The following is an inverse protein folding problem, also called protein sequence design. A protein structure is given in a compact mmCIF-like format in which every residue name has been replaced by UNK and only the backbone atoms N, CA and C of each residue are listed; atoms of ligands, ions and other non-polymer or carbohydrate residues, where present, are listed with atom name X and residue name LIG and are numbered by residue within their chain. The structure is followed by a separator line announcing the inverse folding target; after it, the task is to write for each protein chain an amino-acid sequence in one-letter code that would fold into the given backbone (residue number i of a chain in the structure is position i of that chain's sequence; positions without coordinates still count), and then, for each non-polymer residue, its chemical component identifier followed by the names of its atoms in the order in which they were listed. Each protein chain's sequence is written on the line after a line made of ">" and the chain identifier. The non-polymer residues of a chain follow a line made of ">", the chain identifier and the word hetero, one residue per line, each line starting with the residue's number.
data_IF_091753534182
#
_entry.id   IF_091753534182
#
_cell.length_a   1.000
_cell.length_b   1.000
_cell.length_c   1.000
_cell.angle_alpha   90.00
_cell.angle_beta   90.00
_cell.angle_gamma   90.00
#
_symmetry.space_group_name_H-M   'P 1'
#
loop_
_entity.id
_entity.type
_entity.pdbx_description
1 polymer ?
#
# COMPACT_ATOMS: atom_id res chain seq x y z
N UNK A 1 5.38 -10.20 -3.15
CA UNK A 1 4.41 -8.88 -2.22
C UNK A 1 5.25 -8.55 -1.09
N UNK A 2 5.16 -7.36 -0.47
CA UNK A 2 6.10 -6.88 -0.02
C UNK A 2 5.28 -5.36 1.30
N UNK A 3 5.45 -6.39 2.47
CA UNK A 3 4.80 -5.26 3.55
C UNK A 3 5.35 -3.38 3.38
N UNK A 4 4.09 -2.56 2.69
CA UNK A 4 4.66 -1.37 2.41
C UNK A 4 3.51 -0.29 2.81
N UNK A 5 4.07 0.61 3.93
CA UNK A 5 3.40 1.39 4.40
C UNK A 5 3.48 3.17 4.83
N UNK A 6 2.87 4.19 4.93
CA UNK A 6 3.32 5.35 5.82
C UNK A 6 4.19 5.05 6.96
N UNK A 7 4.01 4.32 7.72
CA UNK A 7 4.42 4.14 8.89
C UNK A 7 5.49 3.38 8.97
N UNK A 8 6.08 2.41 8.18
CA UNK A 8 7.34 1.70 7.70
C UNK A 8 7.34 0.11 9.04
N UNK A 9 5.78 -0.05 9.05
CA UNK A 9 5.34 -0.88 9.89
C UNK A 9 5.35 -1.94 9.36
N UNK A 10 6.63 -3.18 9.63
CA UNK A 10 7.00 -4.69 8.99
C UNK A 10 7.40 -4.45 7.50
N UNK A 11 8.42 -2.80 7.26
CA UNK A 11 9.52 -2.88 6.32
C UNK A 11 10.70 -2.88 6.63
N UNK A 12 10.53 -3.13 7.74
CA UNK A 12 12.53 -2.93 8.45
C UNK A 12 13.02 -1.43 8.17
N UNK A 13 14.24 -1.25 7.63
CA UNK A 13 14.20 0.42 7.35
C UNK A 13 13.94 0.70 6.26
N UNK A 14 12.44 1.58 6.56
CA UNK A 14 11.42 2.08 5.50
C UNK A 14 12.10 2.73 4.39
N UNK A 15 13.13 3.59 4.65
CA UNK A 15 14.18 4.61 3.70
C UNK A 15 14.50 3.56 2.41
N UNK A 16 15.34 2.56 2.88
CA UNK A 16 15.87 1.93 2.14
C UNK A 16 14.92 0.68 1.17
N UNK A 17 13.90 0.28 2.33
CA UNK A 17 12.76 -0.50 1.10
C UNK A 17 11.65 0.25 -0.06
N UNK A 18 11.55 1.85 0.86
CA UNK A 18 11.45 3.04 -0.33
C UNK A 18 11.94 2.79 -1.75
N UNK A 19 13.35 3.10 -1.43
CA UNK A 19 14.42 3.03 -2.61
C UNK A 19 14.52 2.12 -3.10
N UNK A 20 14.40 0.56 -2.76
CA UNK A 20 14.48 -0.20 -3.55
C UNK A 20 13.21 -0.61 -4.70
N UNK A 21 12.11 -0.50 -3.70
CA UNK A 21 10.95 -0.18 -4.74
C UNK A 21 10.71 0.55 -5.93
N UNK A 22 11.22 2.05 -5.54
CA UNK A 22 11.02 3.44 -6.87
C UNK A 22 12.22 2.90 -8.06
N UNK A 23 13.19 2.18 -7.25
CA UNK A 23 14.03 2.47 -8.45
C UNK A 23 14.41 1.03 -9.13
N UNK A 24 13.70 -0.30 -8.91
CA UNK A 24 13.41 -1.57 -9.43
C UNK A 24 12.80 -1.47 -10.34
N UNK A 25 12.53 -0.98 -11.36
CA UNK A 25 11.28 -0.75 -13.12
C UNK A 25 11.81 -2.64 -13.41
N UNK A 26 12.73 -3.13 -12.98
CA UNK A 26 12.35 -4.74 -13.68
C UNK A 26 11.17 -5.62 -12.79
N UNK A 27 10.86 -5.23 -11.93
CA UNK A 27 9.44 -5.66 -11.07
C UNK A 27 8.85 -5.21 -10.80
N UNK A 28 7.29 -5.99 -10.88
CA UNK A 28 6.30 -5.13 -10.03
C UNK A 28 5.99 -5.53 -8.93
N UNK A 29 5.76 -4.26 -8.13
CA UNK A 29 5.14 -4.74 -6.68
C UNK A 29 4.16 -5.13 -6.46
N UNK A 30 3.70 -5.86 -5.08
CA UNK A 30 2.14 -5.69 -4.96
C UNK A 30 2.70 -5.27 -3.40
N UNK A 31 2.00 -4.48 -2.44
CA UNK A 31 2.00 -3.53 -1.30
C UNK A 31 0.84 -4.57 -0.32
N UNK A 32 1.49 -5.68 0.70
CA UNK A 32 0.43 -5.95 1.45
C UNK A 32 0.93 -5.07 2.92
N UNK A 33 -0.47 -5.49 3.88
CA UNK A 33 -1.02 -4.71 4.83
C UNK A 33 -0.88 -3.31 4.94
N UNK A 34 -1.16 -2.69 3.90
CA UNK A 34 -0.74 -1.08 3.73
C UNK A 34 -1.44 -0.31 4.58
N UNK A 35 -2.20 -0.97 5.48
CA UNK A 35 -3.49 -0.21 6.23
C UNK A 35 -3.03 -0.25 7.29
N UNK A 36 -1.86 -1.38 8.45
CA UNK A 36 -1.45 -1.66 9.30
C UNK A 36 -1.76 -2.14 9.74
N UNK A 37 -2.87 -2.98 9.79
CA UNK A 37 -4.40 -3.55 10.55
C UNK A 37 -4.89 -2.52 11.39
N UNK A 38 -5.40 -1.94 10.18
CA UNK A 38 -6.42 -0.77 10.80
C UNK A 38 -5.97 0.62 11.48
N UNK A 39 -4.35 0.40 11.34
CA UNK A 39 -3.42 1.35 12.00
C UNK A 39 -3.89 2.91 10.95
N UNK A 40 -3.98 2.42 9.88
CA UNK A 40 -3.70 3.78 8.87
C UNK A 40 -4.85 3.96 7.96
N UNK A 41 -5.48 4.85 7.84
CA UNK A 41 -6.89 5.31 7.35
C UNK A 41 -6.81 5.30 5.91
N UNK A 42 -7.44 4.55 4.78
CA UNK A 42 -7.57 4.09 3.24
C UNK A 42 -6.84 5.60 2.77
N UNK A 43 -7.41 6.15 2.92
CA UNK A 43 -7.26 7.49 2.12
C UNK A 43 -5.27 8.10 2.27
N UNK A 44 -5.21 7.59 3.01
CA UNK A 44 -3.83 7.92 3.72
C UNK A 44 -2.48 7.63 3.63
N UNK A 45 -3.06 5.87 3.03
CA UNK A 45 -2.53 4.59 2.90
C UNK A 45 -1.95 4.65 1.56
N UNK A 46 -3.29 5.14 0.44
CA UNK A 46 -3.40 4.88 -0.58
C UNK A 46 -2.80 6.13 -1.74
N UNK A 47 -2.88 7.33 -1.31
CA UNK A 47 -2.48 8.50 -1.17
C UNK A 47 -1.05 8.46 -0.98
N UNK A 48 -0.20 8.11 -0.14
CA UNK A 48 1.31 7.66 0.23
C UNK A 48 1.83 6.30 -0.93
N UNK A 49 1.06 5.40 -1.35
CA UNK A 49 1.48 4.46 -1.98
C UNK A 49 1.23 4.59 -3.41
N UNK A 50 0.66 5.40 -3.84
CA UNK A 50 0.48 6.07 -5.85
C UNK A 50 1.73 7.09 -5.85
N UNK A 51 2.73 7.20 -4.82
CA UNK A 51 3.73 7.65 -5.24
C UNK A 51 5.14 6.68 -5.30
N UNK A 52 4.69 5.87 -5.17
CA UNK A 52 5.58 4.35 -5.12
C UNK A 52 5.54 3.92 -6.52
N UNK A 53 6.28 2.73 -6.68
CA UNK A 53 5.91 1.94 -7.99
C UNK A 53 5.58 0.75 -7.46
N UNK A 54 4.40 0.43 -6.93
CA UNK A 54 3.72 -0.52 -6.58
C UNK A 54 2.22 -0.15 -7.95
N UNK A 55 2.12 -1.55 -8.07
CA UNK A 55 1.01 -2.09 -9.31
C UNK A 55 0.13 -2.03 -8.83
N UNK A 56 -0.10 -2.93 -7.61
CA UNK A 56 -1.06 -3.66 -6.88
C UNK A 56 -1.45 -3.39 -5.59
N UNK A 57 -2.14 -3.98 -4.82
CA UNK A 57 -2.40 -3.69 -3.33
C UNK A 57 -3.20 -4.52 -2.88
N UNK A 58 -2.98 -5.64 -1.70
CA UNK A 58 -4.08 -6.19 -1.30
C UNK A 58 -4.46 -6.09 -0.12
N UNK A 59 -5.67 -5.65 -0.33
CA UNK A 59 -6.71 -4.85 1.53
C UNK A 59 -7.22 -5.99 2.14
N UNK A 60 -6.73 -6.37 3.28
CA UNK A 60 -6.94 -7.68 3.63
C UNK A 60 -8.06 -6.76 5.13
N UNK A 61 -9.48 -7.30 4.79
CA UNK A 61 -10.76 -6.75 6.17
C UNK A 61 -11.33 -7.74 6.14
N UNK A 62 -11.78 -7.96 8.02
CA UNK A 62 -12.76 -8.85 8.37
C UNK A 62 -14.45 -8.60 7.71
N UNK A 63 -14.86 -7.01 8.06
CA UNK A 63 -16.20 -6.72 7.30
C UNK A 63 -15.95 -6.53 5.99
N UNK A 64 -17.15 -7.17 4.60
CA UNK A 64 -17.19 -6.87 3.53
C UNK A 64 -17.48 -5.63 3.49
N UNK A 65 -18.57 -4.81 4.04
CA UNK A 65 -18.61 -3.46 3.94
C UNK A 65 -17.00 -2.37 3.94
N UNK A 66 -16.19 -2.82 5.11
CA UNK A 66 -15.08 -2.43 5.07
C UNK A 66 -14.29 -2.68 4.06
N UNK A 67 -14.26 -4.10 3.41
CA UNK A 67 -13.67 -4.52 2.26
C UNK A 67 -13.74 -3.38 0.92
N UNK A 68 -15.25 -2.73 0.73
CA UNK A 68 -15.76 -2.33 -0.52
C UNK A 68 -15.31 -0.80 -0.31
N UNK A 69 -14.76 0.33 1.10
CA UNK A 69 -14.31 1.41 1.39
C UNK A 69 -13.19 1.12 0.86
N UNK A 70 -12.46 0.61 1.41
CA UNK A 70 -11.56 0.56 1.24
C UNK A 70 -10.84 0.60 -0.65
N UNK A 71 -11.62 -0.76 -1.14
CA UNK A 71 -11.25 -0.90 -2.40
C UNK A 71 -11.78 0.78 -3.51
N UNK A 72 -12.71 0.83 -3.00
CA UNK A 72 -12.99 2.06 -3.85
C UNK A 72 -11.84 3.43 -3.62
N UNK A 73 -11.74 3.37 -2.37
CA UNK A 73 -10.78 4.83 -2.29
C UNK A 73 -9.62 3.92 -2.63
N UNK A 74 -8.76 3.11 -2.72
CA UNK A 74 -7.90 2.33 -3.07
C UNK A 74 -7.66 2.74 -4.83
N UNK A 75 -9.01 2.16 -4.96
CA UNK A 75 -9.07 2.58 -6.72
C UNK A 75 -9.02 3.81 -7.46
N UNK A 76 -9.75 4.69 -6.54
CA UNK A 76 -9.77 5.91 -6.48
C UNK A 76 -8.29 7.47 -6.84
N UNK A 77 -7.26 6.32 -5.71
CA UNK A 77 -6.01 6.79 -5.32
C UNK A 77 -5.04 6.59 -6.53
N UNK A 78 -5.20 5.35 -6.93
CA UNK A 78 -4.15 4.17 -7.57
C UNK A 78 -4.43 4.38 -9.05
N UNK A 79 -5.87 4.39 -9.81
CA UNK A 79 -5.69 4.63 -10.83
C UNK A 79 -5.22 5.74 -11.78
N UNK A 80 -4.25 5.27 -12.15
CA UNK A 80 -3.63 6.36 -12.88
C UNK A 80 -3.75 6.36 -14.53
#
# INVERSE_FOLDING_TARGET
>A
MISFNIKGMMMGVQRKHEEIVDNCNQFSFIGMKTLAAGKIEPPKAYNYISKHNIHAVVIGMVEVEEAKIATEIALKALQK
#
